data_IF_636091760426
#
_entry.id   IF_636091760426
#
_cell.length_a   1.000
_cell.length_b   1.000
_cell.length_c   1.000
_cell.angle_alpha   90.00
_cell.angle_beta   90.00
_cell.angle_gamma   90.00
#
_symmetry.space_group_name_H-M   'P 1'
#
loop_
_entity.id
_entity.type
_entity.pdbx_description
1 polymer ?
#
# COMPACT_ATOMS: atom_id res chain seq x y z
N UNK A 1 -34.57 -25.89 56.24
CA UNK A 1 -35.68 -27.25 55.16
C UNK A 1 -35.85 -27.15 54.14
N UNK A 2 -35.62 -28.31 53.33
CA UNK A 2 -35.55 -28.64 52.65
C UNK A 2 -36.50 -29.33 51.36
N UNK A 3 -37.00 -29.12 50.14
CA UNK A 3 -37.57 -29.82 49.50
C UNK A 3 -37.43 -29.61 47.67
N UNK A 4 -36.42 -30.07 47.07
CA UNK A 4 -36.36 -31.39 46.52
C UNK A 4 -37.62 -31.17 44.77
N UNK A 5 -36.30 -31.45 43.72
CA UNK A 5 -36.81 -31.22 42.27
C UNK A 5 -37.06 -32.67 42.37
N UNK A 6 -38.19 -33.13 40.86
CA UNK A 6 -38.01 -34.22 40.56
C UNK A 6 -37.36 -34.61 39.00
N UNK A 7 -36.23 -35.19 39.38
CA UNK A 7 -35.94 -35.85 37.67
C UNK A 7 -37.02 -36.51 37.54
N UNK A 8 -36.98 -37.05 35.86
CA UNK A 8 -37.54 -38.02 35.48
C UNK A 8 -36.86 -38.44 33.73
N UNK A 9 -36.20 -39.61 33.72
CA UNK A 9 -35.29 -40.58 32.63
C UNK A 9 -36.06 -40.82 31.81
N UNK A 10 -35.43 -41.88 30.95
CA UNK A 10 -36.14 -42.74 30.18
C UNK A 10 -36.72 -42.13 28.57
N UNK A 11 -36.28 -43.20 27.47
CA UNK A 11 -35.48 -44.08 26.97
C UNK A 11 -35.14 -44.19 25.46
N UNK A 12 -33.63 -44.79 25.04
CA UNK A 12 -33.58 -45.45 24.05
C UNK A 12 -34.21 -46.31 23.31
N UNK A 13 -33.94 -46.50 22.08
CA UNK A 13 -33.75 -47.44 21.12
C UNK A 13 -32.94 -47.00 19.63
N UNK A 14 -32.32 -47.39 18.81
CA UNK A 14 -31.60 -48.67 18.24
C UNK A 14 -32.26 -48.81 16.83
N UNK A 15 -30.69 -49.00 16.31
CA UNK A 15 -30.59 -50.11 14.68
C UNK A 15 -30.86 -48.95 13.50
N UNK A 16 -30.36 -49.22 12.55
CA UNK A 16 -29.49 -50.39 11.83
C UNK A 16 -28.89 -50.04 10.89
N UNK A 17 -27.55 -50.26 9.81
CA UNK A 17 -26.83 -50.30 8.91
C UNK A 17 -27.91 -50.32 7.95
N UNK A 18 -26.71 -50.02 6.63
CA UNK A 18 -26.91 -50.15 4.87
C UNK A 18 -25.74 -49.78 4.52
N UNK A 19 -24.95 -50.99 3.99
CA UNK A 19 -23.79 -50.22 3.24
C UNK A 19 -24.35 -50.52 1.78
N UNK A 20 -23.97 -49.97 0.69
CA UNK A 20 -23.59 -50.07 -0.82
C UNK A 20 -23.19 -49.56 -1.64
N UNK A 21 -22.07 -50.78 -1.56
CA UNK A 21 -20.88 -49.92 -2.43
C UNK A 21 -21.32 -49.78 -4.28
N UNK A 22 -21.21 -49.60 -4.95
CA UNK A 22 -20.61 -49.47 -6.23
C UNK A 22 -19.97 -48.74 -6.77
N UNK A 23 -18.49 -49.14 -7.59
CA UNK A 23 -17.91 -48.87 -8.19
C UNK A 23 -18.27 -48.21 -9.65
N UNK A 24 -17.44 -48.31 -10.74
CA UNK A 24 -16.85 -47.60 -11.77
C UNK A 24 -17.29 -46.46 -12.27
N UNK A 25 -16.54 -45.84 -13.66
CA UNK A 25 -15.18 -46.00 -14.28
C UNK A 25 -15.31 -44.31 -14.61
N UNK A 26 -14.17 -44.13 -14.99
CA UNK A 26 -13.87 -43.64 -16.05
C UNK A 26 -14.03 -42.03 -16.03
N UNK A 27 -13.18 -41.12 -15.89
CA UNK A 27 -12.40 -39.79 -17.04
C UNK A 27 -11.21 -39.69 -16.37
N UNK A 28 -9.84 -40.01 -16.93
CA UNK A 28 -8.56 -39.10 -16.71
C UNK A 28 -8.71 -37.79 -17.66
N UNK A 29 -8.71 -36.57 -17.26
CA UNK A 29 -8.37 -35.40 -17.79
C UNK A 29 -7.00 -34.94 -17.01
N UNK A 30 -6.19 -34.61 -17.95
CA UNK A 30 -4.90 -33.95 -17.28
C UNK A 30 -5.17 -32.76 -16.84
N UNK A 31 -4.51 -32.32 -15.36
CA UNK A 31 -4.35 -31.07 -15.21
C UNK A 31 -3.58 -29.97 -15.98
N UNK A 32 -4.50 -29.27 -16.77
CA UNK A 32 -3.51 -28.15 -17.80
C UNK A 32 -3.44 -27.26 -16.47
N UNK A 33 -1.96 -26.82 -16.52
CA UNK A 33 -1.41 -25.34 -15.69
C UNK A 33 -1.56 -24.12 -16.14
N UNK A 34 -2.72 -23.64 -15.23
CA UNK A 34 -3.82 -22.72 -15.61
C UNK A 34 -2.23 -21.39 -15.08
N UNK A 35 -1.45 -21.27 -16.19
CA UNK A 35 -0.64 -20.15 -16.25
C UNK A 35 -1.60 -19.06 -16.93
N UNK A 36 -2.08 -18.39 -15.94
CA UNK A 36 -2.93 -17.41 -15.93
C UNK A 36 -1.95 -16.17 -16.72
N UNK A 37 -1.79 -16.09 -18.23
CA UNK A 37 -1.43 -15.27 -18.68
C UNK A 37 -1.94 -13.60 -18.27
N UNK A 38 -1.11 -13.22 -17.86
CA UNK A 38 -1.54 -11.76 -17.46
C UNK A 38 -1.97 -11.30 -18.87
N UNK A 39 -3.16 -10.93 -18.41
CA UNK A 39 -4.05 -10.44 -19.77
C UNK A 39 -3.50 -8.84 -19.58
N UNK A 40 -3.19 -8.25 -20.90
CA UNK A 40 -3.13 -7.26 -20.95
C UNK A 40 -4.56 -6.13 -20.97
N UNK A 41 -4.55 -5.62 -19.68
CA UNK A 41 -5.66 -4.90 -19.38
C UNK A 41 -6.09 -3.70 -20.71
N UNK A 42 -6.16 -3.75 -21.59
CA UNK A 42 -7.13 -2.53 -22.16
C UNK A 42 -7.46 -1.28 -21.79
N UNK A 43 -7.06 -0.71 -20.87
CA UNK A 43 -7.43 0.23 -20.14
C UNK A 43 -7.41 1.70 -21.49
N UNK A 44 -8.29 1.75 -21.98
CA UNK A 44 -9.07 3.35 -22.47
C UNK A 44 -7.99 3.27 -23.76
N UNK A 45 -8.85 3.02 -24.98
CA UNK A 45 -8.21 2.64 -26.51
C UNK A 45 -8.30 4.07 -27.59
N UNK A 46 -7.62 4.92 -26.40
CA UNK A 46 -7.32 6.16 -26.55
C UNK A 46 -5.64 5.51 -27.61
N UNK A 47 -6.47 5.16 -28.81
CA UNK A 47 -5.11 5.38 -29.59
C UNK A 47 -3.84 6.26 -30.06
N UNK A 48 -2.75 5.69 -29.39
CA UNK A 48 -1.35 7.12 -28.84
C UNK A 48 -1.32 7.51 -30.30
N UNK A 49 -1.63 8.16 -30.82
CA UNK A 49 -1.29 9.23 -32.02
C UNK A 49 -0.14 9.75 -31.65
N UNK A 50 1.04 8.97 -32.73
CA UNK A 50 2.64 9.60 -32.62
C UNK A 50 2.29 11.16 -33.01
N UNK A 51 3.19 11.83 -32.09
CA UNK A 51 2.73 13.44 -31.91
C UNK A 51 3.97 13.54 -32.92
N UNK A 52 4.51 14.27 -33.93
CA UNK A 52 5.00 14.51 -35.24
C UNK A 52 6.73 15.63 -34.67
N UNK A 53 7.08 14.85 -33.18
CA UNK A 53 8.24 15.06 -32.96
C UNK A 53 8.94 14.51 -31.70
N UNK A 54 10.03 14.46 -31.23
CA UNK A 54 10.67 13.57 -30.03
C UNK A 54 10.10 14.59 -28.48
N UNK A 55 9.77 13.66 -27.35
CA UNK A 55 9.12 14.36 -26.13
C UNK A 55 10.56 14.73 -25.71
N UNK A 56 9.90 15.92 -24.96
CA UNK A 56 10.50 16.34 -23.56
C UNK A 56 10.42 16.32 -22.68
N UNK A 57 11.04 15.66 -21.27
CA UNK A 57 10.71 15.48 -19.92
C UNK A 57 11.64 16.40 -19.42
N UNK A 58 12.39 16.87 -19.39
CA UNK A 58 13.00 17.42 -18.50
C UNK A 58 11.98 18.67 -18.15
N UNK A 59 11.84 19.24 -16.35
CA UNK A 59 11.05 20.28 -15.98
C UNK A 59 10.36 19.39 -14.80
N UNK A 60 9.67 20.07 -14.36
CA UNK A 60 9.12 19.74 -12.67
C UNK A 60 7.59 18.74 -13.64
N UNK A 61 7.17 17.98 -12.77
CA UNK A 61 5.73 16.77 -13.10
C UNK A 61 5.41 16.72 -11.89
N UNK A 62 3.73 16.90 -11.84
CA UNK A 62 2.84 16.10 -10.68
C UNK A 62 2.33 15.06 -11.13
N UNK A 63 2.97 13.87 -10.34
CA UNK A 63 2.48 12.80 -10.19
C UNK A 63 1.77 11.91 -9.38
N UNK A 64 0.25 11.51 -9.92
CA UNK A 64 -0.51 10.88 -8.82
C UNK A 64 -0.76 9.32 -9.27
N UNK A 65 -0.63 8.04 -8.22
CA UNK A 65 -0.70 6.78 -8.16
C UNK A 65 -1.99 6.69 -7.67
N UNK A 66 -2.42 5.45 -8.31
CA UNK A 66 -3.74 4.67 -7.29
C UNK A 66 -3.52 3.68 -7.56
N UNK A 67 -3.45 3.18 -5.65
CA UNK A 67 -2.57 1.99 -5.54
C UNK A 67 -3.34 1.10 -4.79
N UNK A 68 -3.89 -0.18 -5.72
CA UNK A 68 -5.14 -1.23 -4.93
C UNK A 68 -4.43 -1.90 -4.09
N UNK A 69 -5.17 -1.81 -2.69
CA UNK A 69 -4.64 -2.50 -1.46
C UNK A 69 -5.88 -2.98 -1.10
N UNK A 70 -5.53 -4.36 -0.85
CA UNK A 70 -5.99 -5.56 0.35
C UNK A 70 -5.35 -5.22 1.46
N UNK A 71 -6.46 -5.19 2.60
CA UNK A 71 -6.02 -5.80 3.68
C UNK A 71 -6.80 -6.80 4.14
N UNK A 72 -5.68 -7.58 4.73
CA UNK A 72 -6.08 -8.78 5.24
C UNK A 72 -6.18 -9.20 6.86
N UNK A 73 -7.02 -9.29 7.63
CA UNK A 73 -6.95 -10.08 9.29
C UNK A 73 -6.12 -11.01 9.50
N UNK A 74 -4.61 -10.76 10.35
CA UNK A 74 -4.22 -11.71 10.67
C UNK A 74 -4.58 -12.71 11.62
N UNK A 75 -4.85 -13.90 10.88
CA UNK A 75 -5.65 -15.26 11.28
C UNK A 75 -5.40 -15.12 13.18
N UNK A 76 -6.47 -14.95 13.54
CA UNK A 76 -6.34 -14.98 15.72
C UNK A 76 -6.19 -13.89 16.11
N UNK A 77 -6.50 -12.62 15.12
CA UNK A 77 -6.83 -10.98 16.04
C UNK A 77 -7.92 -11.14 16.67
N UNK A 78 -8.06 -10.09 17.68
CA UNK A 78 -9.09 -9.58 18.22
C UNK A 78 -9.99 -8.57 17.03
N UNK A 79 -8.88 -8.22 16.29
CA UNK A 79 -9.86 -6.78 15.43
C UNK A 79 -9.88 -8.03 14.07
N UNK A 80 -11.17 -8.35 13.28
CA UNK A 80 -11.52 -8.37 12.12
C UNK A 80 -11.67 -7.56 10.88
N UNK A 81 -11.42 -7.39 9.83
CA UNK A 81 -11.73 -6.91 9.07
C UNK A 81 -13.08 -7.11 8.45
N UNK A 82 -14.14 -6.51 7.88
CA UNK A 82 -15.65 -7.00 7.40
C UNK A 82 -15.55 -6.45 6.57
N UNK A 83 -15.66 -7.27 5.46
CA UNK A 83 -15.21 -8.37 5.35
C UNK A 83 -13.73 -8.88 5.49
N UNK A 84 -13.21 -10.45 6.04
CA UNK A 84 -11.62 -10.79 6.47
C UNK A 84 -10.88 -9.95 5.55
N UNK A 85 -11.25 -9.75 3.81
CA UNK A 85 -10.26 -9.09 3.24
C UNK A 85 -10.94 -7.64 3.04
N UNK A 86 -10.71 -6.47 3.07
CA UNK A 86 -11.31 -5.52 2.52
C UNK A 86 -10.18 -5.01 1.54
N UNK A 87 -11.05 -4.53 0.67
CA UNK A 87 -10.21 -3.26 -0.53
C UNK A 87 -10.62 -2.04 -0.15
N UNK A 88 -9.48 -1.51 -0.72
CA UNK A 88 -9.20 0.31 -0.66
C UNK A 88 -8.42 0.62 -1.77
N UNK A 89 -8.39 1.83 -2.11
CA UNK A 89 -7.29 2.58 -2.83
C UNK A 89 -6.23 3.53 -2.20
N UNK A 90 -5.27 2.97 -2.25
CA UNK A 90 -4.01 3.99 -1.44
C UNK A 90 -3.89 4.93 -2.83
N UNK A 91 -3.80 6.51 -2.27
CA UNK A 91 -2.99 8.02 -3.34
C UNK A 91 -1.74 8.24 -3.04
N UNK A 92 -1.29 7.43 -3.51
CA UNK A 92 0.77 8.52 -3.62
C UNK A 92 0.23 9.50 -4.75
N UNK A 93 1.01 11.00 -4.32
CA UNK A 93 1.20 12.05 -4.85
C UNK A 93 2.67 12.60 -4.81
N UNK A 94 3.37 12.60 -5.63
CA UNK A 94 4.75 12.90 -5.59
C UNK A 94 4.79 14.22 -6.60
N UNK A 95 5.75 14.74 -6.53
CA UNK A 95 6.51 16.00 -7.41
C UNK A 95 7.54 15.23 -7.81
N UNK A 96 7.90 15.59 -9.07
CA UNK A 96 9.19 15.09 -9.74
C UNK A 96 9.72 15.74 -10.43
N UNK A 97 11.17 16.08 -10.44
CA UNK A 97 11.93 16.95 -11.11
C UNK A 97 13.23 16.02 -11.74
N UNK A 98 12.40 16.17 -13.57
CA UNK A 98 13.33 15.94 -14.07
C UNK A 98 14.63 16.45 -14.63
N UNK A 99 15.62 15.84 -13.92
CA UNK A 99 16.95 17.13 -14.10
C UNK A 99 17.95 16.87 -15.83
N UNK A 100 17.47 15.48 -16.07
CA UNK A 100 18.44 14.78 -17.03
C UNK A 100 17.20 14.06 -18.21
N UNK A 101 18.10 13.95 -19.62
CA UNK A 101 17.42 13.56 -20.38
C UNK A 101 18.31 13.36 -21.52
N UNK A 102 18.63 12.26 -21.43
CA UNK A 102 19.90 11.88 -23.07
C UNK A 102 19.34 10.44 -24.07
N UNK A 103 19.16 11.17 -24.64
CA UNK A 103 18.22 9.91 -25.46
C UNK A 103 16.72 9.46 -24.97
N UNK A 104 16.72 8.14 -24.84
CA UNK A 104 15.91 7.33 -24.24
C UNK A 104 16.25 7.36 -22.46
N UNK A 105 17.25 7.76 -21.72
CA UNK A 105 17.33 7.85 -20.69
C UNK A 105 16.86 8.71 -20.37
N UNK A 106 16.66 9.09 -18.95
CA UNK A 106 15.86 9.83 -17.89
C UNK A 106 16.58 9.78 -16.54
N UNK A 107 16.95 10.85 -15.76
CA UNK A 107 17.22 10.97 -14.57
C UNK A 107 16.35 12.36 -14.14
N UNK A 108 15.72 11.44 -12.57
CA UNK A 108 15.11 12.39 -11.79
C UNK A 108 15.22 12.49 -10.48
N UNK A 109 14.29 13.26 -9.61
CA UNK A 109 14.44 12.93 -8.38
C UNK A 109 12.97 13.41 -8.08
N UNK A 110 12.43 12.65 -7.16
CA UNK A 110 10.88 12.47 -6.70
C UNK A 110 10.97 13.13 -4.85
N UNK A 111 9.84 13.59 -4.63
CA UNK A 111 9.47 14.16 -3.69
C UNK A 111 7.77 13.39 -3.23
N UNK A 112 8.09 13.06 -1.67
CA UNK A 112 6.51 12.51 -2.08
C UNK A 112 5.69 13.60 -1.03
N UNK A 113 4.60 13.87 -1.73
CA UNK A 113 3.97 15.55 -1.50
C UNK A 113 2.43 14.93 -0.17
N UNK A 114 2.22 13.15 -0.96
CA UNK A 114 1.34 12.84 0.37
C UNK A 114 0.83 11.61 -0.05
N UNK A 115 0.87 10.34 0.94
CA UNK A 115 0.45 9.05 0.65
C UNK A 115 -0.99 9.52 1.47
N UNK A 116 -2.00 8.79 1.07
CA UNK A 116 -3.38 8.34 2.03
C UNK A 116 -3.74 6.90 1.18
N UNK A 117 -3.59 6.30 2.94
CA UNK A 117 -3.89 4.78 2.83
C UNK A 117 -5.73 4.85 2.49
N UNK A 118 -5.90 3.77 2.17
CA UNK A 118 -7.38 3.61 2.01
C UNK A 118 -7.84 3.41 3.70
N UNK A 119 -9.47 3.62 3.76
CA UNK A 119 -10.20 3.50 5.01
C UNK A 119 -10.76 2.01 4.90
N UNK A 120 -10.84 1.25 5.93
CA UNK A 120 -11.60 -0.13 5.71
C UNK A 120 -12.36 -0.24 7.01
N UNK A 121 -13.24 -0.95 6.85
CA UNK A 121 -13.93 -1.21 7.67
C UNK A 121 -13.82 -3.06 8.51
N UNK A 122 -13.86 -2.32 10.08
CA UNK A 122 -13.44 -3.54 10.89
C UNK A 122 -14.15 -3.83 11.89
N UNK A 123 -14.38 -5.00 12.98
CA UNK A 123 -14.76 -5.12 14.01
C UNK A 123 -13.72 -6.05 14.85
N UNK A 124 -14.51 -5.85 16.48
CA UNK A 124 -13.94 -6.42 17.18
C UNK A 124 -14.60 -7.86 16.78
N UNK A 125 -16.11 -7.61 16.89
CA UNK A 125 -17.11 -9.08 16.70
C UNK A 125 -16.83 -9.82 15.38
N UNK A 126 -16.23 -10.97 15.16
CA UNK A 126 -15.90 -11.95 14.09
C UNK A 126 -17.30 -12.32 13.56
N UNK A 127 -18.47 -11.76 14.00
CA UNK A 127 -19.96 -11.81 12.92
C UNK A 127 -20.12 -10.67 12.47
N UNK A 128 -19.11 -9.15 12.62
CA UNK A 128 -19.29 -7.97 12.14
C UNK A 128 -21.00 -7.36 12.14
N UNK A 129 -21.50 -7.42 13.28
CA UNK A 129 -22.48 -7.03 14.08
C UNK A 129 -22.53 -5.60 13.76
N UNK A 130 -21.30 -5.06 14.44
CA UNK A 130 -20.61 -3.42 14.81
C UNK A 130 -19.70 -3.00 14.20
N UNK A 131 -19.60 -2.41 12.82
CA UNK A 131 -18.14 -1.96 12.28
C UNK A 131 -17.74 -0.97 12.82
N UNK A 132 -16.68 -0.75 12.31
CA UNK A 132 -15.71 1.06 12.54
C UNK A 132 -14.90 1.07 11.86
N UNK A 133 -14.77 2.17 10.81
CA UNK A 133 -14.14 3.24 10.23
C UNK A 133 -12.87 2.56 10.81
N UNK A 134 -11.29 2.16 9.99
CA UNK A 134 -10.46 2.13 10.46
C UNK A 134 -9.43 2.49 9.90
N UNK A 135 -8.78 3.67 9.90
CA UNK A 135 -7.62 4.08 8.85
C UNK A 135 -6.31 4.28 9.20
N UNK A 136 -5.33 3.72 8.99
CA UNK A 136 -4.03 3.59 9.18
C UNK A 136 -3.12 4.19 8.12
N UNK A 137 -2.79 5.37 8.98
CA UNK A 137 -2.00 6.93 8.33
C UNK A 137 -0.55 6.67 8.92
N UNK A 138 0.09 7.20 8.12
CA UNK A 138 1.65 7.87 8.64
C UNK A 138 1.63 8.99 9.48
N UNK A 139 2.54 8.53 10.75
CA UNK A 139 2.60 9.90 11.38
C UNK A 139 2.98 11.41 10.88
N UNK A 140 2.45 12.60 11.56
CA UNK A 140 2.75 13.58 11.16
C UNK A 140 4.18 13.97 11.17
N UNK A 141 5.00 13.48 11.90
CA UNK A 141 6.52 13.99 12.61
C UNK A 141 6.97 13.68 10.79
N UNK A 142 6.72 12.39 10.36
CA UNK A 142 6.93 11.84 9.05
C UNK A 142 6.32 12.62 8.07
N UNK A 143 5.45 12.50 7.67
CA UNK A 143 4.14 13.17 6.62
C UNK A 143 5.17 14.53 6.89
N UNK A 144 5.08 15.58 7.55
CA UNK A 144 5.32 16.49 7.33
C UNK A 144 6.97 17.27 6.79
N UNK A 145 7.92 15.70 7.00
CA UNK A 145 9.43 15.97 6.38
C UNK A 145 9.50 15.25 4.90
N UNK A 146 8.73 14.71 4.56
CA UNK A 146 8.45 13.64 2.88
C UNK A 146 8.46 14.98 1.89
N UNK A 147 8.01 16.24 1.99
CA UNK A 147 8.12 16.94 0.48
C UNK A 147 9.71 17.39 0.70
N UNK A 148 10.83 17.39 1.78
CA UNK A 148 11.26 17.68 1.95
C UNK A 148 12.73 16.43 1.64
N UNK A 149 12.15 15.56 1.37
CA UNK A 149 13.15 13.96 1.46
C UNK A 149 13.21 13.97 -0.72
N UNK A 150 14.60 14.06 -0.52
CA UNK A 150 14.72 13.65 -2.54
C UNK A 150 15.38 12.71 -2.30
N UNK A 151 14.42 11.61 -3.13
CA UNK A 151 14.31 10.17 -3.86
C UNK A 151 15.36 10.25 -5.46
N UNK A 152 15.91 9.62 -5.36
CA UNK A 152 17.08 9.97 -6.85
C UNK A 152 16.32 8.21 -7.17
N UNK A 153 15.86 8.85 -8.51
CA UNK A 153 15.02 7.34 -9.63
C UNK A 153 15.96 8.22 -11.34
N UNK A 154 15.35 7.32 -12.11
CA UNK A 154 15.39 6.86 -13.60
C UNK A 154 14.46 6.15 -14.32
N UNK A 155 14.57 6.73 -15.38
CA UNK A 155 13.51 5.89 -16.44
C UNK A 155 13.98 6.00 -17.52
N UNK A 156 13.45 4.57 -18.22
CA UNK A 156 14.22 4.43 -19.99
C UNK A 156 12.54 4.86 -20.81
N UNK A 157 13.27 4.91 -21.88
CA UNK A 157 11.82 4.91 -22.92
C UNK A 157 12.43 4.16 -23.44
N UNK A 158 11.11 3.70 -24.35
CA UNK A 158 11.06 2.81 -25.75
C UNK A 158 11.57 3.54 -26.90
N UNK A 159 11.85 4.75 -27.06
CA UNK A 159 12.45 5.93 -28.26
C UNK A 159 11.62 6.94 -27.48
N UNK A 160 12.42 8.20 -28.44
CA UNK A 160 12.26 9.26 -28.41
C UNK A 160 11.41 10.07 -28.49
N UNK A 161 10.05 9.73 -29.11
CA UNK A 161 8.81 10.09 -29.53
C UNK A 161 7.67 9.86 -28.88
N UNK A 162 6.43 10.58 -28.98
CA UNK A 162 5.22 10.47 -28.46
C UNK A 162 4.84 8.49 -28.63
N UNK A 163 4.10 8.29 -27.49
CA UNK A 163 3.82 6.59 -27.79
C UNK A 163 4.98 5.77 -27.61
N UNK A 164 5.64 6.13 -27.16
CA UNK A 164 6.86 5.38 -26.38
C UNK A 164 6.91 4.95 -25.48
N UNK A 165 6.82 3.59 -24.83
CA UNK A 165 7.23 2.74 -23.48
C UNK A 165 7.78 3.58 -22.20
N UNK A 166 7.39 3.70 -21.26
CA UNK A 166 8.49 4.38 -20.18
C UNK A 166 8.36 3.39 -19.03
N UNK A 167 10.17 3.22 -18.73
CA UNK A 167 9.89 2.45 -17.19
C UNK A 167 10.51 2.98 -16.86
N UNK A 168 9.81 3.19 -15.41
CA UNK A 168 11.25 4.07 -14.14
C UNK A 168 12.22 3.10 -13.22
N UNK A 169 12.98 2.65 -12.84
CA UNK A 169 13.68 2.77 -11.99
C UNK A 169 12.48 2.55 -10.82
N UNK A 170 12.56 1.16 -9.98
CA UNK A 170 11.65 1.48 -8.62
C UNK A 170 12.07 1.93 -7.70
N UNK A 171 10.67 2.92 -7.31
CA UNK A 171 10.83 3.78 -6.51
C UNK A 171 10.69 3.35 -4.84
N UNK A 172 12.03 3.53 -4.58
CA UNK A 172 12.24 2.73 -3.15
C UNK A 172 12.16 3.93 -1.80
N UNK A 173 11.05 3.81 -1.09
CA UNK A 173 11.15 4.26 -0.15
C UNK A 173 11.37 3.40 1.51
N UNK A 174 11.94 3.75 2.26
CA UNK A 174 12.37 2.64 3.47
C UNK A 174 12.52 3.86 4.52
N UNK A 175 11.06 3.76 5.91
CA UNK A 175 11.79 4.38 6.56
C UNK A 175 11.45 3.14 7.63
N UNK A 176 12.40 3.97 9.07
CA UNK A 176 12.60 3.17 10.29
C UNK A 176 13.47 2.42 10.33
N UNK A 177 14.37 2.47 9.28
CA UNK A 177 15.73 1.30 9.53
C UNK A 177 16.52 2.27 8.75
N UNK A 178 18.52 2.14 9.10
CA UNK A 178 18.83 2.49 8.40
C UNK A 178 18.79 2.16 6.80
N UNK A 179 20.00 3.12 6.10
CA UNK A 179 20.23 3.31 4.69
C UNK A 179 20.98 1.82 4.17
N UNK A 180 21.06 0.87 5.15
CA UNK A 180 21.67 -0.42 4.93
C UNK A 180 20.06 -1.61 4.09
N UNK A 181 19.07 -0.99 4.70
CA UNK A 181 18.01 -1.93 4.31
C UNK A 181 17.15 -1.35 3.60
N UNK A 182 17.32 -1.92 1.74
CA UNK A 182 16.59 -1.63 0.82
C UNK A 182 15.94 -1.91 0.18
N UNK A 183 15.86 -1.46 -1.28
CA UNK A 183 14.48 -2.66 -1.65
C UNK A 183 14.63 -3.68 -1.51
N UNK A 184 15.65 -4.96 -1.29
CA UNK A 184 15.66 -5.69 -1.64
C UNK A 184 15.84 -7.06 -0.24
N UNK A 185 16.41 -6.15 0.96
CA UNK A 185 16.99 -6.94 2.21
C UNK A 185 15.48 -6.89 3.15
N UNK A 186 15.65 -8.04 4.24
CA UNK A 186 14.69 -8.07 4.48
C UNK A 186 14.56 -7.42 5.52
N UNK A 187 13.24 -6.45 6.20
CA UNK A 187 13.14 -5.70 7.18
C UNK A 187 13.53 -6.37 8.19
N UNK A 188 13.64 -5.37 9.44
CA UNK A 188 13.50 -6.10 10.56
C UNK A 188 12.38 -6.83 11.14
N UNK A 189 12.51 -7.92 11.48
CA UNK A 189 10.99 -8.71 11.87
C UNK A 189 11.40 -9.43 13.72
N UNK A 190 10.06 -9.99 13.97
CA UNK A 190 10.19 -10.47 15.49
C UNK A 190 10.76 -12.06 15.30
N UNK A 191 10.81 -12.47 16.20
CA UNK A 191 11.75 -13.76 15.92
C UNK A 191 10.02 -15.03 16.65
N UNK A 192 9.72 -15.67 15.73
CA UNK A 192 8.64 -16.50 16.35
C UNK A 192 8.76 -17.28 17.74
N UNK A 193 7.85 -16.85 18.45
CA UNK A 193 7.15 -16.91 19.86
C UNK A 193 8.21 -16.39 21.17
N UNK A 194 8.94 -15.43 20.60
CA UNK A 194 9.50 -14.57 21.16
C UNK A 194 8.60 -13.24 21.70
N UNK A 195 8.87 -13.06 23.43
CA UNK A 195 7.58 -12.45 24.25
C UNK A 195 8.56 -11.65 25.27
N UNK A 196 9.61 -10.99 24.59
CA UNK A 196 10.35 -10.05 25.55
C UNK A 196 10.13 -8.51 25.07
N UNK A 197 11.41 -7.82 25.11
CA UNK A 197 11.62 -6.49 25.09
C UNK A 197 11.66 -6.75 23.58
N UNK A 198 11.45 -5.70 22.93
CA UNK A 198 11.63 -5.28 21.15
C UNK A 198 13.17 -6.21 20.86
N UNK A 199 14.26 -5.03 21.46
CA UNK A 199 15.21 -5.12 21.15
C UNK A 199 15.93 -6.35 21.28
N UNK A 200 15.29 -7.46 22.36
CA UNK A 200 15.91 -8.83 22.12
C UNK A 200 14.93 -9.67 21.10
N UNK A 201 14.05 -9.25 20.47
CA UNK A 201 13.20 -9.94 19.98
C UNK A 201 12.89 -9.75 18.17
N UNK A 202 13.60 -8.84 18.14
CA UNK A 202 13.42 -8.14 16.54
C UNK A 202 14.64 -8.25 15.89
N UNK A 203 14.56 -9.55 15.29
CA UNK A 203 16.24 -9.77 14.41
C UNK A 203 15.63 -8.59 13.56
N UNK A 204 17.41 -7.91 13.03
CA UNK A 204 17.60 -6.54 12.65
C UNK A 204 17.29 -5.42 13.35
N UNK A 205 17.43 -5.61 14.74
CA UNK A 205 17.31 -4.66 15.79
C UNK A 205 18.56 -3.23 15.42
N UNK A 206 19.53 -2.99 15.23
CA UNK A 206 20.47 -2.42 14.86
C UNK A 206 20.75 -1.49 13.92
N UNK A 207 19.42 -1.68 13.03
CA UNK A 207 18.95 -1.16 11.64
C UNK A 207 17.76 -0.10 12.04
N UNK A 208 17.05 -0.51 12.88
CA UNK A 208 16.42 0.58 13.52
C UNK A 208 16.51 1.70 13.60
N UNK A 209 15.83 2.58 13.08
CA UNK A 209 16.23 4.16 13.52
C UNK A 209 14.45 4.64 13.66
N UNK A 210 14.67 5.77 14.39
CA UNK A 210 13.99 7.01 14.69
C UNK A 210 14.08 8.24 13.85
N UNK A 211 12.99 7.56 12.17
CA UNK A 211 13.45 8.35 11.45
C UNK A 211 12.21 9.47 11.23
N UNK A 212 11.37 9.69 12.37
CA UNK A 212 10.45 10.67 12.44
C UNK A 212 10.74 11.43 13.34
N UNK A 213 11.60 11.16 14.25
CA UNK A 213 11.98 12.33 15.54
C UNK A 213 10.83 12.33 16.32
N UNK A 214 10.66 11.30 17.01
CA UNK A 214 9.33 11.18 17.67
C UNK A 214 9.66 10.93 18.93
N UNK A 215 11.15 10.17 18.69
CA UNK A 215 11.76 9.55 20.13
C UNK A 215 11.57 8.15 20.00
N UNK A 216 10.69 7.02 19.17
CA UNK A 216 10.05 5.77 19.53
C UNK A 216 10.83 5.62 18.04
N UNK A 217 11.09 3.61 18.54
CA UNK A 217 12.03 3.05 17.36
C UNK A 217 11.17 2.80 16.03
N UNK A 218 11.74 2.95 14.90
CA UNK A 218 11.09 3.46 14.02
C UNK A 218 10.37 4.49 12.91
N UNK A 219 9.19 4.17 12.59
CA UNK A 219 8.24 5.22 11.97
C UNK A 219 6.59 4.91 12.93
N UNK A 220 6.49 5.90 13.36
CA UNK A 220 4.93 5.68 13.82
C UNK A 220 4.15 5.98 12.21
N UNK A 221 2.92 4.63 12.11
CA UNK A 221 1.88 4.45 12.33
C UNK A 221 0.64 5.15 13.15
N UNK A 222 -0.06 5.45 12.83
CA UNK A 222 -1.65 6.15 14.06
C UNK A 222 -2.91 5.09 13.38
N UNK A 223 -3.12 4.51 14.35
CA UNK A 223 -4.64 3.47 14.16
C UNK A 223 -5.93 4.70 14.91
N UNK A 224 -6.62 4.96 13.88
CA UNK A 224 -7.88 5.14 14.85
C UNK A 224 -8.91 4.74 14.12
N UNK A 225 -10.13 4.67 15.06
CA UNK A 225 -11.49 3.92 14.83
C UNK A 225 -12.67 4.83 14.57
N UNK A 226 -13.44 5.61 13.73
CA UNK A 226 -14.77 5.84 13.51
C UNK A 226 -16.09 5.14 14.03
N UNK A 227 -17.28 5.43 14.01
CA UNK A 227 -17.33 6.96 14.69
C UNK A 227 -16.81 6.44 16.37
N UNK A 228 -16.55 5.41 17.09
CA UNK A 228 -15.97 5.26 18.62
C UNK A 228 -14.44 5.07 18.39
N UNK A 229 -14.28 5.56 19.52
CA UNK A 229 -12.63 5.40 19.84
C UNK A 229 -12.19 4.10 20.27
N UNK A 230 -12.57 2.98 19.20
CA UNK A 230 -12.60 1.38 20.29
C UNK A 230 -11.48 1.21 19.94
N UNK A 231 -10.36 1.36 18.85
CA UNK A 231 -9.01 1.18 18.67
C UNK A 231 -8.22 2.69 18.28
N UNK A 232 -7.29 2.68 19.31
CA UNK A 232 -6.51 4.58 19.03
C UNK A 232 -4.92 3.86 19.34
N UNK A 233 -4.16 4.22 18.86
CA UNK A 233 -2.93 4.86 19.16
C UNK A 233 -2.19 4.66 18.13
N UNK A 234 -0.92 3.97 18.45
CA UNK A 234 0.70 4.31 17.55
C UNK A 234 1.27 3.08 17.20
N UNK A 235 1.48 2.38 16.35
CA UNK A 235 2.03 1.69 15.94
C UNK A 235 3.87 1.91 15.18
N UNK A 236 4.31 1.38 16.04
CA UNK A 236 6.07 1.79 15.02
C UNK A 236 6.62 0.96 14.70
N UNK A 237 7.16 1.15 13.42
CA UNK A 237 6.93 0.69 12.13
C UNK A 237 8.22 0.63 11.69
N UNK A 238 9.33 -0.26 11.11
CA UNK A 238 9.87 -0.43 9.72
C UNK A 238 9.14 -0.53 8.50
N UNK A 239 9.06 0.21 7.57
CA UNK A 239 7.75 0.65 7.05
C UNK A 239 8.85 0.52 5.26
N UNK A 240 8.35 -0.04 4.10
CA UNK A 240 9.28 -0.08 2.86
C UNK A 240 8.15 0.08 1.51
N UNK A 241 7.91 0.73 0.72
CA UNK A 241 7.38 1.01 -0.86
C UNK A 241 8.49 0.52 -1.67
N UNK A 242 8.23 -0.17 -1.95
CA UNK A 242 9.45 -0.32 -3.67
C UNK A 242 7.94 -0.73 -5.07
N UNK A 243 8.05 0.86 -5.65
CA UNK A 243 6.66 0.85 -6.56
C UNK A 243 7.29 0.94 -7.84
N UNK A 244 7.12 0.49 -8.91
CA UNK A 244 7.39 0.44 -10.32
C UNK A 244 6.44 0.82 -11.48
N UNK A 245 6.66 1.95 -11.88
CA UNK A 245 5.82 2.75 -12.78
C UNK A 245 6.29 2.23 -14.53
N UNK A 246 5.22 1.53 -15.04
CA UNK A 246 5.50 1.19 -16.19
C UNK A 246 4.25 1.82 -17.30
N UNK A 247 4.25 2.90 -18.57
CA UNK A 247 3.35 3.65 -18.61
C UNK A 247 3.43 3.77 -20.59
N UNK A 248 3.28 4.87 -21.14
CA UNK A 248 3.25 5.22 -22.39
C UNK A 248 3.32 6.83 -22.29
N UNK A 249 4.87 7.09 -22.44
CA UNK A 249 4.91 8.79 -23.03
C UNK A 249 4.31 9.46 -24.28
N UNK A 250 2.33 9.95 -23.83
CA UNK A 250 1.68 10.14 -24.81
C UNK A 250 1.63 11.52 -25.00
N UNK A 251 2.77 12.56 -24.34
CA UNK A 251 3.26 13.98 -24.99
C UNK A 251 4.44 14.12 -24.35
N UNK A 252 4.92 15.02 -24.17
CA UNK A 252 5.67 16.18 -23.71
C UNK A 252 4.89 16.76 -22.26
N UNK A 253 3.54 16.45 -22.13
CA UNK A 253 3.02 16.72 -21.01
C UNK A 253 2.28 15.80 -20.04
N UNK A 254 2.34 15.10 -20.86
CA UNK A 254 1.22 13.32 -20.00
C UNK A 254 1.86 11.86 -20.15
N UNK A 255 2.18 11.08 -19.34
CA UNK A 255 2.68 9.85 -19.00
C UNK A 255 1.44 9.34 -18.65
N UNK A 256 1.41 8.14 -18.78
CA UNK A 256 0.33 7.26 -18.05
C UNK A 256 0.43 5.87 -18.32
N UNK A 257 0.10 5.07 -17.16
CA UNK A 257 -0.04 3.63 -17.02
C UNK A 257 -0.09 3.01 -15.73
N UNK A 258 0.55 1.52 -15.86
CA UNK A 258 0.09 1.07 -14.23
C UNK A 258 1.49 1.41 -13.24
N UNK A 259 1.30 0.63 -12.06
CA UNK A 259 2.12 0.60 -11.06
C UNK A 259 2.19 -0.46 -10.61
N UNK A 260 3.16 -1.33 -10.75
CA UNK A 260 3.52 -2.52 -10.24
C UNK A 260 4.13 -1.83 -8.49
N UNK A 261 2.94 -2.13 -7.93
CA UNK A 261 3.12 -1.63 -6.13
C UNK A 261 3.71 -2.90 -5.23
N UNK A 262 4.97 -2.54 -4.56
CA UNK A 262 5.27 -3.39 -3.46
C UNK A 262 5.19 -2.25 -1.97
N UNK A 263 4.75 -3.43 -0.99
CA UNK A 263 5.06 -2.50 -0.07
C UNK A 263 4.71 -3.46 1.27
N UNK A 264 5.30 -3.20 2.49
CA UNK A 264 5.58 -4.30 3.45
C UNK A 264 5.76 -3.29 4.76
N UNK A 265 5.82 -3.90 5.93
CA UNK A 265 5.90 -3.52 6.89
C UNK A 265 5.78 -4.29 8.00
N UNK A 266 6.71 -4.14 8.73
CA UNK A 266 7.04 -4.53 10.18
C UNK A 266 6.24 -3.81 11.56
N UNK A 267 5.53 -4.32 12.29
CA UNK A 267 5.44 -4.08 13.77
C UNK A 267 6.44 -3.73 14.79
N UNK A 268 7.44 -3.04 15.03
CA UNK A 268 8.49 -3.42 15.75
C UNK A 268 7.84 -2.96 17.71
N UNK A 269 7.58 -1.85 17.92
CA UNK A 269 6.35 -1.76 19.17
C UNK A 269 4.95 -1.23 18.93
N UNK A 270 4.39 -0.42 19.95
CA UNK A 270 3.20 -0.01 19.83
C UNK A 270 2.86 0.36 21.36
N UNK A 271 1.94 1.32 21.42
CA UNK A 271 1.44 1.83 22.56
C UNK A 271 -0.33 1.69 22.15
N UNK A 272 -0.94 0.98 21.42
CA UNK A 272 -2.09 0.57 20.87
C UNK A 272 -3.16 0.66 22.30
N UNK A 273 -4.08 1.13 22.10
CA UNK A 273 -5.10 1.18 23.10
C UNK A 273 -6.69 -0.14 22.31
N UNK A 274 -6.98 -0.90 23.25
CA UNK A 274 -8.39 -1.47 22.68
C UNK A 274 -9.31 -1.71 24.03
N UNK A 275 -10.20 -0.46 23.52
CA UNK A 275 -11.53 -0.41 24.34
C UNK A 275 -11.26 0.33 26.20
N UNK A 276 -9.85 1.12 25.76
CA UNK A 276 -9.18 2.21 26.57
C UNK A 276 -7.81 1.14 27.80
N UNK A 277 -7.89 0.31 26.98
CA UNK A 277 -6.71 -0.98 27.88
C UNK A 277 -5.38 -1.33 26.86
N UNK A 278 -4.24 -0.86 26.92
CA UNK A 278 -2.97 -1.41 26.32
C UNK A 278 -2.97 -2.99 25.72
N UNK A 279 -2.89 -2.74 24.63
CA UNK A 279 -2.40 -4.08 23.71
C UNK A 279 -0.83 -4.06 24.02
N UNK A 280 -0.20 -5.51 24.51
CA UNK A 280 1.09 -5.65 24.19
C UNK A 280 1.14 -6.11 23.02
N UNK A 281 2.73 -5.65 22.20
CA UNK A 281 3.17 -5.27 21.06
C UNK A 281 3.27 -6.69 20.46
N UNK A 282 3.31 -7.60 20.98
CA UNK A 282 3.04 -8.97 20.15
C UNK A 282 1.14 -8.87 19.52
N UNK A 283 0.65 -8.40 20.97
CA UNK A 283 -1.42 -8.88 19.93
C UNK A 283 -0.93 -7.91 19.22
N UNK A 284 -0.75 -6.53 18.94
CA UNK A 284 -0.99 -5.60 17.78
C UNK A 284 -0.17 -6.09 16.85
N UNK A 285 1.13 -6.88 16.75
CA UNK A 285 1.32 -7.06 15.45
C UNK A 285 0.26 -8.45 15.10
N UNK A 286 -0.63 -9.03 16.19
CA UNK A 286 -1.53 -10.52 15.67
C UNK A 286 -2.53 -9.88 15.21
N UNK A 287 -2.95 -8.56 15.20
CA UNK A 287 -4.27 -8.09 15.13
C UNK A 287 -4.43 -6.59 14.11
N UNK A 288 -3.10 -6.00 13.68
CA UNK A 288 -3.01 -4.99 12.77
C UNK A 288 -3.03 -5.83 11.37
N UNK A 289 -3.86 -5.29 10.21
CA UNK A 289 -3.82 -5.84 9.30
C UNK A 289 -2.81 -6.25 8.29
N UNK A 290 -2.69 -7.36 7.52
CA UNK A 290 -1.04 -7.51 6.43
C UNK A 290 -2.00 -6.56 5.23
N UNK A 291 -1.02 -5.76 4.69
CA UNK A 291 -1.10 -5.82 2.61
C UNK A 291 -1.04 -7.05 1.97
N UNK A 292 -1.88 -6.91 1.22
CA UNK A 292 -2.15 -7.60 0.51
C UNK A 292 -1.82 -6.39 -1.03
N UNK A 293 -1.01 -6.87 -1.86
CA UNK A 293 -1.03 -5.44 -2.72
C UNK A 293 -1.29 -6.66 -4.22
N UNK A 294 -2.02 -6.64 -4.87
CA UNK A 294 -2.16 -6.85 -6.59
C UNK A 294 -1.10 -6.63 -7.04
N UNK A 295 -0.58 -7.12 -7.73
CA UNK A 295 0.15 -6.68 -9.04
C UNK A 295 0.03 -5.97 -10.31
N UNK A 296 -1.53 -6.06 -10.24
CA UNK A 296 -2.03 -5.43 -11.39
C UNK A 296 -3.46 -4.55 -10.91
N UNK A 297 -4.27 -3.53 -11.42
CA UNK A 297 -4.77 -2.96 -10.84
C UNK A 297 -4.72 -1.29 -10.70
N UNK A 298 -3.36 -1.03 -10.24
CA UNK A 298 -3.07 0.13 -9.87
C UNK A 298 -2.44 0.60 -10.97
N UNK A 299 -2.64 2.14 -10.65
CA UNK A 299 -2.55 3.15 -12.10
C UNK A 299 -1.63 4.37 -11.38
N UNK A 300 -1.39 4.93 -12.42
CA UNK A 300 -0.46 6.11 -12.24
C UNK A 300 -0.75 7.21 -13.60
N UNK A 301 -0.73 8.76 -13.14
CA UNK A 301 -0.58 9.73 -14.40
C UNK A 301 0.92 10.54 -14.04
N UNK A 302 1.63 11.00 -14.94
CA UNK A 302 2.46 12.46 -14.63
C UNK A 302 1.98 13.04 -15.80
N UNK A 303 1.93 14.30 -15.07
CA UNK A 303 1.24 15.35 -15.66
C UNK A 303 2.34 16.77 -15.42
N UNK A 304 3.12 16.87 -16.54
CA UNK A 304 3.83 18.27 -16.66
C UNK A 304 3.47 19.32 -15.74
N UNK A 305 4.26 20.02 -14.62
CA UNK A 305 3.93 21.06 -13.90
C UNK A 305 3.98 22.34 -14.21
N UNK A 306 5.13 22.88 -15.15
CA UNK A 306 5.93 23.89 -15.29
C UNK A 306 5.47 24.99 -16.98
N UNK A 307 4.63 24.75 -17.05
CA UNK A 307 3.68 25.49 -17.91
C UNK A 307 4.31 25.04 -19.44
N UNK A 308 4.95 24.32 -19.92
CA UNK A 308 5.83 24.00 -20.66
C UNK A 308 4.80 23.15 -21.47
N UNK A 309 5.24 23.14 -23.41
CA UNK A 309 4.31 22.80 -23.55
C UNK A 309 2.99 22.57 -23.78
N UNK A 310 1.96 23.50 -23.12
CA UNK A 310 0.76 24.06 -23.06
C UNK A 310 0.09 23.20 -22.23
N UNK A 311 1.40 22.91 -20.78
CA UNK A 311 0.55 21.96 -19.81
C UNK A 311 0.80 23.63 -18.82
N UNK A 312 -0.50 23.33 -17.81
CA UNK A 312 -0.53 24.18 -16.71
C UNK A 312 0.63 24.34 -16.31
N UNK A 313 0.70 25.89 -15.63
CA UNK A 313 1.88 26.14 -14.66
C UNK A 313 1.23 26.78 -13.31
N UNK A 314 1.90 25.38 -12.40
CA UNK A 314 1.30 25.30 -11.26
C UNK A 314 2.11 26.12 -9.81
N UNK A 315 3.36 26.91 -10.46
CA UNK A 315 4.11 27.98 -10.15
C UNK A 315 3.25 29.06 -9.81
N UNK A 316 2.20 28.92 -8.31
CA UNK A 316 1.34 29.71 -7.84
C UNK A 316 1.86 31.18 -7.29
N UNK A 317 3.35 30.93 -6.89
CA UNK A 317 3.73 31.93 -5.88
C UNK A 317 4.86 32.65 -7.22
N UNK A 318 4.91 32.05 -7.79
CA UNK A 318 6.12 32.71 -8.77
C UNK A 318 7.58 32.90 -8.63
N UNK A 319 7.74 31.71 -8.04
CA UNK A 319 9.09 31.70 -7.26
C UNK A 319 10.38 31.12 -8.49
N UNK A 320 9.20 30.52 -9.48
CA UNK A 320 10.28 29.58 -10.56
C UNK A 320 10.56 28.25 -9.97
N UNK A 321 10.22 27.50 -9.02
CA UNK A 321 9.73 26.30 -8.65
C UNK A 321 8.50 25.80 -8.15
N UNK A 322 7.89 24.74 -9.19
CA UNK A 322 6.82 24.41 -8.37
C UNK A 322 6.75 23.21 -7.13
N UNK A 323 6.12 23.30 -6.13
CA UNK A 323 6.83 22.66 -4.71
C UNK A 323 5.51 21.20 -4.74
N UNK A 324 5.08 21.15 -4.03
CA UNK A 324 4.30 19.69 -3.30
C UNK A 324 2.97 20.46 -2.67
N UNK A 325 3.02 21.66 -2.55
CA UNK A 325 1.99 22.80 -1.46
C UNK A 325 0.94 23.27 -2.54
N UNK A 326 1.92 23.19 -4.27
CA UNK A 326 1.11 23.59 -5.15
C UNK A 326 0.60 22.97 -5.66
N UNK A 327 1.20 21.53 -6.29
CA UNK A 327 0.85 20.16 -6.12
C UNK A 327 -0.78 19.92 -5.67
N UNK A 328 -0.31 19.96 -4.12
CA UNK A 328 -1.48 19.84 -3.46
C UNK A 328 -2.87 20.26 -3.34
N UNK A 329 -2.50 22.18 -3.84
CA UNK A 329 -3.65 22.88 -4.20
C UNK A 329 -4.30 22.63 -5.54
N UNK A 330 -3.56 21.77 -6.40
CA UNK A 330 -3.52 22.01 -8.20
C UNK A 330 -4.26 20.54 -7.86
N UNK A 331 -5.27 19.68 -6.86
CA UNK A 331 -5.40 18.07 -7.09
C UNK A 331 -6.40 17.60 -7.78
N UNK A 332 -7.31 18.64 -8.73
CA UNK A 332 -8.32 18.20 -9.04
C UNK A 332 -8.19 18.56 -10.82
N UNK A 333 -6.85 18.80 -11.03
CA UNK A 333 -5.69 18.13 -12.22
C UNK A 333 -5.78 16.44 -12.67
N UNK A 334 -5.72 15.95 -11.76
CA UNK A 334 -6.08 14.57 -11.56
C UNK A 334 -7.34 14.26 -11.98
N UNK A 335 -8.26 14.50 -11.74
CA UNK A 335 -9.69 14.28 -11.74
C UNK A 335 -10.12 13.50 -13.33
N UNK A 336 -9.15 13.64 -13.99
CA UNK A 336 -10.04 13.36 -15.51
C UNK A 336 -9.08 11.87 -15.58
N UNK A 337 -8.33 11.36 -14.83
CA UNK A 337 -7.86 10.49 -14.63
C UNK A 337 -7.46 9.08 -13.69
N UNK A 338 -8.62 9.46 -12.94
CA UNK A 338 -8.96 8.53 -11.72
C UNK A 338 -9.79 7.49 -12.47
N UNK A 339 -9.62 6.43 -12.09
CA UNK A 339 -9.75 4.99 -12.45
C UNK A 339 -11.13 4.50 -12.62
#
# INVERSE_FOLDING_TARGET
MAKKAPFLLFCILYGTAGANACSADGDARPDGSDAVEAGDADGADGGCEPGGGPVDLLGTWAARAWVDVYMVTPGGGIVHLCPDRAYGVSLITLRVQVYEQTGTTVRHVFNVCRMQMPLVEAAIDPACESTVGMQLAIGRPLTAQWPGIDYPGGAVLGGTDACSTYVADPLVAVFGTDETIGATETLPTWRSGCESDPPTCVDGWEHIVDSDGDGHPGVTLTVTSEPEDLIVGEAYTAYRTVDQLRGVVRSSSLIMGDVEPGMDYQIIDSDVLVGGGPLPPQLVRDNIPIFEIPRAGSTFVLLRADGRYGADDLDADGSGEVTCDEIMAAESIFAPYQP
#
